data_IF_473804581123
#
_entry.id   IF_473804581123
#
_cell.length_a   1.000
_cell.length_b   1.000
_cell.length_c   1.000
_cell.angle_alpha   90.00
_cell.angle_beta   90.00
_cell.angle_gamma   90.00
#
_symmetry.space_group_name_H-M   'P 1'
#
loop_
_entity.id
_entity.type
_entity.pdbx_description
1 polymer ?
#
# COMPACT_ATOMS: atom_id res chain seq x y z
N UNK A 1 -50.98 -21.30 22.38
CA UNK A 1 -49.87 -21.79 21.83
C UNK A 1 -49.22 -21.90 20.41
N UNK A 2 -50.01 -21.79 19.27
CA UNK A 2 -49.55 -21.37 18.16
C UNK A 2 -48.83 -19.79 17.67
N UNK A 3 -48.93 -18.72 18.61
CA UNK A 3 -48.47 -17.90 17.88
C UNK A 3 -47.10 -17.32 18.33
N UNK A 4 -47.01 -18.09 19.61
CA UNK A 4 -45.22 -17.98 20.18
C UNK A 4 -44.74 -18.44 19.59
N UNK A 5 -45.25 -19.75 18.64
CA UNK A 5 -44.11 -20.47 17.46
C UNK A 5 -43.94 -19.48 16.58
N UNK A 6 -44.88 -19.10 15.95
CA UNK A 6 -44.67 -17.79 14.74
C UNK A 6 -43.84 -16.69 14.59
N UNK A 7 -43.67 -16.55 16.18
CA UNK A 7 -42.61 -15.38 16.57
C UNK A 7 -41.36 -15.46 16.85
N UNK A 8 -41.01 -16.96 17.34
CA UNK A 8 -39.84 -17.37 17.59
C UNK A 8 -39.11 -17.59 15.88
N UNK A 9 -39.63 -18.48 15.32
CA UNK A 9 -39.46 -18.44 14.05
C UNK A 9 -38.91 -17.20 12.84
N UNK A 10 -40.20 -16.49 12.83
CA UNK A 10 -39.53 -15.19 12.36
C UNK A 10 -38.48 -14.05 12.82
N UNK A 11 -38.17 -14.11 14.20
CA UNK A 11 -37.34 -13.62 14.74
C UNK A 11 -35.94 -14.39 14.57
N UNK A 12 -35.74 -15.99 14.69
CA UNK A 12 -34.68 -16.65 14.45
C UNK A 12 -34.35 -16.63 12.71
N UNK A 13 -34.95 -16.15 11.88
CA UNK A 13 -34.82 -16.21 10.40
C UNK A 13 -34.27 -14.75 9.97
N UNK A 14 -34.65 -13.45 11.00
CA UNK A 14 -34.63 -12.50 10.58
C UNK A 14 -32.39 -12.17 11.60
N UNK A 15 -32.45 -13.22 12.13
CA UNK A 15 -31.27 -12.77 12.97
C UNK A 15 -30.72 -13.44 12.29
N UNK A 16 -30.78 -14.70 11.73
CA UNK A 16 -29.82 -15.96 10.47
C UNK A 16 -29.43 -14.64 9.26
N UNK A 17 -30.89 -13.99 8.55
CA UNK A 17 -30.15 -13.03 7.65
C UNK A 17 -29.42 -12.01 7.98
N UNK A 18 -29.67 -11.22 8.98
CA UNK A 18 -29.04 -10.33 9.61
C UNK A 18 -27.24 -10.71 9.73
N UNK A 19 -26.93 -11.84 10.38
CA UNK A 19 -25.88 -12.61 10.34
C UNK A 19 -24.97 -12.39 9.23
N UNK A 20 -26.19 -13.13 8.11
CA UNK A 20 -25.19 -13.30 6.78
C UNK A 20 -24.81 -11.85 5.85
N UNK A 21 -25.63 -10.79 6.51
CA UNK A 21 -25.66 -9.82 5.73
C UNK A 21 -23.86 -9.10 6.31
N UNK A 22 -24.07 -9.39 7.68
CA UNK A 22 -22.99 -8.55 8.58
C UNK A 22 -21.75 -9.75 8.05
N UNK A 23 -21.38 -10.72 7.62
CA UNK A 23 -20.48 -11.81 7.23
C UNK A 23 -20.08 -11.20 5.82
N UNK A 24 -20.83 -10.94 5.22
CA UNK A 24 -21.01 -10.51 3.70
C UNK A 24 -20.07 -9.04 3.50
N UNK A 25 -21.03 -8.39 4.40
CA UNK A 25 -19.91 -6.56 4.57
C UNK A 25 -18.65 -6.73 5.06
N UNK A 26 -18.53 -8.05 6.34
CA UNK A 26 -16.94 -8.37 6.57
C UNK A 26 -16.30 -8.48 5.46
N UNK A 27 -16.42 -9.50 4.90
CA UNK A 27 -15.78 -9.96 3.59
C UNK A 27 -15.52 -9.42 2.69
N UNK A 28 -16.44 -8.58 2.08
CA UNK A 28 -16.36 -7.20 1.03
C UNK A 28 -15.47 -6.02 1.32
N UNK A 29 -15.45 -5.69 2.83
CA UNK A 29 -14.67 -4.72 3.50
C UNK A 29 -13.02 -5.67 3.71
N UNK A 30 -12.85 -6.44 4.27
CA UNK A 30 -11.89 -7.43 4.30
C UNK A 30 -10.95 -7.77 2.78
N UNK A 31 -11.66 -7.78 1.74
CA UNK A 31 -11.08 -7.97 0.18
C UNK A 31 -11.12 -6.42 -0.24
N UNK A 32 -11.26 -5.20 -0.17
CA UNK A 32 -11.11 -4.13 -0.63
C UNK A 32 -9.61 -3.26 0.27
N UNK A 33 -9.82 -3.73 1.57
CA UNK A 33 -8.51 -3.71 2.62
C UNK A 33 -7.00 -4.52 1.79
N UNK A 34 -7.73 -5.81 1.48
CA UNK A 34 -6.36 -6.37 0.74
C UNK A 34 -6.12 -5.82 -0.46
N UNK A 35 -7.03 -5.30 -1.63
CA UNK A 35 -6.67 -5.40 -2.90
C UNK A 35 -6.05 -3.85 -2.52
N UNK A 36 -6.19 -3.08 -1.62
CA UNK A 36 -5.41 -1.98 -0.96
C UNK A 36 -4.02 -1.94 -1.03
N UNK A 37 -3.72 -2.90 0.21
CA UNK A 37 -2.61 -3.49 0.56
C UNK A 37 -1.67 -3.97 -0.99
N UNK A 38 -2.38 -4.71 -1.34
CA UNK A 38 -1.98 -5.77 -2.55
C UNK A 38 -1.24 -4.72 -3.63
N UNK A 39 -2.04 -3.89 -3.95
CA UNK A 39 -1.98 -2.64 -5.38
C UNK A 39 -0.34 -1.83 -4.81
N UNK A 40 -0.39 -1.65 -3.59
CA UNK A 40 1.12 -1.08 -2.79
C UNK A 40 0.57 0.66 -2.92
N UNK A 41 -0.27 1.06 -2.93
CA UNK A 41 -1.20 2.47 -2.94
C UNK A 41 -0.03 3.25 -3.35
N UNK A 42 -0.18 2.71 -4.98
CA UNK A 42 0.21 3.69 -5.75
C UNK A 42 -0.16 4.92 -6.34
N UNK A 43 0.61 5.69 -6.72
CA UNK A 43 -0.36 6.74 -7.00
C UNK A 43 0.41 7.50 -7.87
N UNK A 44 0.05 8.03 -9.33
CA UNK A 44 0.57 8.82 -10.27
C UNK A 44 0.42 10.53 -9.77
N UNK A 45 1.97 10.96 -9.44
CA UNK A 45 1.95 12.39 -9.31
C UNK A 45 1.93 13.15 -10.66
N UNK A 46 2.78 12.58 -11.53
CA UNK A 46 2.79 13.13 -13.10
C UNK A 46 3.04 11.87 -13.85
N UNK A 47 1.60 11.92 -14.85
CA UNK A 47 1.14 10.78 -15.36
C UNK A 47 2.91 10.81 -16.77
N UNK A 48 3.28 9.37 -16.78
CA UNK A 48 4.59 8.76 -17.23
C UNK A 48 5.86 9.60 -16.72
N UNK A 49 5.75 10.21 -15.54
CA UNK A 49 7.06 10.70 -15.23
C UNK A 49 7.28 10.40 -13.40
N UNK A 50 6.06 10.72 -12.90
CA UNK A 50 6.31 10.28 -11.36
C UNK A 50 5.17 9.76 -10.74
N UNK A 51 5.57 8.93 -9.63
CA UNK A 51 4.93 7.82 -9.16
C UNK A 51 5.13 7.80 -7.68
N UNK A 52 4.30 7.89 -6.48
CA UNK A 52 4.46 7.24 -5.17
C UNK A 52 3.81 6.30 -4.65
N UNK A 53 4.70 5.07 -3.76
CA UNK A 53 3.53 4.30 -3.38
C UNK A 53 4.22 4.51 -1.52
N UNK A 54 3.89 3.43 -0.95
CA UNK A 54 4.54 2.60 0.05
C UNK A 54 5.91 2.15 -0.45
N UNK A 55 6.46 1.61 0.71
CA UNK A 55 7.40 0.86 0.77
C UNK A 55 7.39 -0.53 -0.25
N UNK A 56 7.94 -0.74 -1.63
CA UNK A 56 8.16 -2.02 -2.31
C UNK A 56 8.99 -2.92 -2.13
N UNK A 57 8.40 -4.34 -1.69
CA UNK A 57 8.87 -5.18 -1.57
C UNK A 57 9.70 -5.59 -3.36
N UNK A 58 10.86 -6.38 -3.45
CA UNK A 58 11.81 -6.40 -4.51
C UNK A 58 10.72 -7.21 -6.27
N UNK A 59 9.74 -7.95 -5.49
CA UNK A 59 8.55 -8.27 -6.66
C UNK A 59 7.98 -7.22 -7.25
N UNK A 60 7.38 -6.11 -6.51
CA UNK A 60 6.90 -5.18 -6.02
C UNK A 60 7.89 -4.21 -7.51
N UNK A 61 8.93 -3.91 -6.90
CA UNK A 61 9.73 -3.19 -7.75
C UNK A 61 10.23 -3.37 -9.18
N UNK A 62 10.32 -4.92 -9.35
CA UNK A 62 9.86 -5.82 -10.77
C UNK A 62 8.61 -5.07 -11.52
N UNK A 63 7.82 -5.51 -11.05
CA UNK A 63 6.59 -4.92 -11.32
C UNK A 63 6.57 -3.46 -11.91
N UNK A 64 6.76 -2.58 -10.78
CA UNK A 64 6.95 -1.20 -11.24
C UNK A 64 7.86 -0.67 -12.49
N UNK A 65 9.06 -1.60 -12.75
CA UNK A 65 9.68 -1.34 -13.79
C UNK A 65 8.93 -1.48 -15.11
N UNK A 66 8.32 -3.05 -15.00
CA UNK A 66 7.64 -3.44 -16.17
C UNK A 66 6.16 -2.56 -16.71
N UNK A 67 5.81 -1.81 -15.63
CA UNK A 67 4.33 -1.14 -15.83
C UNK A 67 4.51 0.08 -16.23
N UNK A 68 5.57 0.57 -15.70
CA UNK A 68 5.98 2.22 -15.73
C UNK A 68 6.93 2.64 -16.09
N UNK A 69 8.00 1.53 -16.41
CA UNK A 69 9.26 1.96 -17.10
C UNK A 69 10.35 2.38 -15.82
N UNK A 70 10.04 2.74 -15.12
CA UNK A 70 10.91 3.31 -13.77
C UNK A 70 12.22 3.21 -14.29
N UNK A 71 13.16 3.92 -13.57
CA UNK A 71 14.66 4.17 -13.70
C UNK A 71 14.91 4.64 -12.62
N UNK A 72 14.41 5.31 -12.22
CA UNK A 72 14.87 5.96 -10.39
C UNK A 72 13.65 5.66 -8.93
N UNK A 73 14.51 5.12 -8.02
CA UNK A 73 13.64 5.37 -7.24
C UNK A 73 14.27 6.24 -5.83
N UNK A 74 13.36 6.95 -5.79
CA UNK A 74 13.68 7.89 -4.14
C UNK A 74 13.41 7.60 -3.03
N UNK A 75 14.47 7.12 -2.18
CA UNK A 75 13.94 6.15 -1.09
C UNK A 75 13.71 7.69 0.34
N UNK A 76 12.49 8.24 0.81
CA UNK A 76 12.27 9.53 1.21
C UNK A 76 12.13 8.98 3.07
N UNK A 77 12.81 7.45 3.61
CA UNK A 77 12.88 7.30 4.73
C UNK A 77 14.18 7.52 4.83
N UNK A 78 15.33 7.72 3.97
CA UNK A 78 16.64 7.25 4.15
C UNK A 78 17.40 5.83 4.27
N UNK A 79 18.59 5.74 4.13
CA UNK A 79 19.37 4.39 4.22
C UNK A 79 19.60 4.45 5.46
N UNK A 80 18.66 2.58 5.59
CA UNK A 80 19.35 2.02 6.96
C UNK A 80 19.47 1.23 6.68
N UNK A 81 20.92 0.44 6.00
CA UNK A 81 22.03 -0.61 6.50
C UNK A 81 21.38 -1.13 7.72
N UNK A 82 21.13 -2.97 7.22
CA UNK A 82 21.06 -3.89 8.41
C UNK A 82 19.38 -4.04 8.55
N UNK A 83 18.65 -2.73 7.72
CA UNK A 83 17.12 -3.56 8.30
C UNK A 83 16.60 -4.73 6.51
N UNK A 84 15.90 -5.52 6.98
CA UNK A 84 15.39 -6.29 5.51
C UNK A 84 14.90 -5.34 4.58
N UNK A 85 14.13 -4.60 5.15
CA UNK A 85 13.17 -3.93 3.52
C UNK A 85 14.21 -2.99 2.73
N UNK A 86 15.36 -2.38 3.28
CA UNK A 86 16.44 -1.71 3.21
C UNK A 86 17.33 -2.23 2.01
N UNK A 87 17.69 -3.41 2.87
CA UNK A 87 18.97 -4.14 1.96
C UNK A 87 17.59 -4.92 1.27
N UNK A 88 17.03 -5.48 1.06
CA UNK A 88 15.92 -5.76 -0.16
C UNK A 88 15.77 -4.87 -1.20
N UNK A 89 15.55 -3.87 -0.74
CA UNK A 89 15.22 -2.58 -2.06
C UNK A 89 16.59 -2.05 -3.10
N UNK A 90 17.87 -2.22 -2.26
CA UNK A 90 18.97 -2.16 -2.41
C UNK A 90 19.95 -3.69 -3.78
N UNK A 91 19.72 -4.36 -3.02
CA UNK A 91 19.34 -5.44 -3.79
C UNK A 91 18.96 -5.65 -5.40
N UNK A 92 17.31 -5.47 -4.77
CA UNK A 92 16.37 -5.59 -6.19
C UNK A 92 16.95 -4.16 -7.21
N UNK A 93 16.66 -2.79 -6.68
CA UNK A 93 17.33 -2.06 -7.71
C UNK A 93 18.50 -2.21 -8.43
N UNK A 94 19.55 -2.87 -7.95
CA UNK A 94 20.59 -2.98 -8.37
C UNK A 94 21.13 -4.79 -9.33
N UNK A 95 19.88 -5.35 -8.98
CA UNK A 95 19.42 -6.05 -10.30
C UNK A 95 19.38 -6.04 -11.55
N UNK A 96 18.00 -4.76 -11.12
CA UNK A 96 17.05 -3.93 -12.49
C UNK A 96 17.75 -3.30 -13.26
N UNK A 97 18.65 -2.73 -12.56
CA UNK A 97 19.36 -1.34 -13.03
C UNK A 97 18.57 -0.09 -12.99
N UNK A 98 17.79 -0.09 -11.85
CA UNK A 98 17.50 0.94 -11.37
C UNK A 98 18.05 1.77 -10.42
N UNK A 99 18.41 3.21 -10.64
CA UNK A 99 19.16 4.06 -9.57
C UNK A 99 17.96 4.50 -8.14
N UNK A 100 18.89 3.84 -7.41
CA UNK A 100 18.63 4.27 -6.22
C UNK A 100 18.91 5.34 -5.33
N UNK A 101 18.44 6.23 -5.24
CA UNK A 101 18.66 7.47 -4.48
C UNK A 101 17.95 7.51 -2.70
N UNK A 102 19.06 7.51 -1.57
CA UNK A 102 18.00 7.68 -0.65
C UNK A 102 18.47 9.01 -0.07
N UNK A 103 17.07 9.83 0.87
CA UNK A 103 17.28 10.96 0.65
C UNK A 103 16.13 11.14 2.50
N UNK A 104 16.58 11.26 3.84
CA UNK A 104 15.66 10.65 4.97
C UNK A 104 14.81 12.83 4.94
N UNK A 105 13.83 12.25 4.87
CA UNK A 105 13.11 13.18 5.25
C UNK A 105 12.31 13.36 6.35
N UNK A 106 12.05 13.99 7.61
CA UNK A 106 11.46 14.13 8.74
C UNK A 106 9.91 14.28 9.01
N UNK A 107 9.12 13.63 9.31
CA UNK A 107 7.53 14.32 9.19
C UNK A 107 7.46 15.16 10.41
N UNK A 108 8.06 15.45 10.87
CA UNK A 108 8.06 16.45 12.26
C UNK A 108 9.13 17.66 11.85
N UNK A 109 9.67 17.72 10.77
CA UNK A 109 10.61 19.04 10.71
C UNK A 109 10.20 19.50 8.64
N UNK A 110 10.23 20.71 8.60
CA UNK A 110 10.16 21.25 7.20
C UNK A 110 11.44 21.76 6.49
N UNK A 111 11.10 21.14 5.08
CA UNK A 111 12.21 20.86 4.61
C UNK A 111 12.96 22.23 4.48
N UNK A 112 14.67 22.02 4.70
CA UNK A 112 15.11 23.67 4.44
C UNK A 112 15.11 24.08 2.71
N UNK A 113 15.10 25.20 2.66
CA UNK A 113 15.47 25.11 1.44
C UNK A 113 16.71 25.22 0.40
N UNK A 114 17.86 24.94 1.18
CA UNK A 114 18.62 23.59 0.55
C UNK A 114 18.68 22.10 0.21
N UNK A 115 17.64 21.77 1.49
CA UNK A 115 17.24 20.32 1.09
C UNK A 115 16.11 20.26 0.10
N UNK A 116 15.34 21.00 -0.37
CA UNK A 116 14.42 21.67 -1.60
C UNK A 116 15.34 21.82 -3.14
N UNK A 117 16.57 22.26 -2.76
CA UNK A 117 16.82 22.44 -3.84
C UNK A 117 17.83 20.87 -4.35
N UNK A 118 18.76 20.14 -3.47
CA UNK A 118 19.02 19.15 -3.59
C UNK A 118 18.10 17.86 -3.96
N UNK A 119 17.17 18.03 -3.76
CA UNK A 119 15.83 17.14 -3.78
C UNK A 119 15.30 17.49 -5.75
N UNK A 120 15.67 18.68 -5.90
CA UNK A 120 15.15 19.12 -7.84
C UNK A 120 16.49 19.08 -8.47
N UNK A 121 17.72 19.45 -7.98
CA UNK A 121 18.69 19.09 -8.84
C UNK A 121 18.96 17.46 -9.13
#
# INVERSE_FOLDING_TARGET
>A
MSLLKINNVFLTTNLRLIGLAALIGVGFLGGYLVTIQYKGNIHTIVAGQAYRSNQPDPLRIAQLQTLYGIKTIINLRGAEPGSKWYDDEVAATKVLGIHLTNYELSSSRQLTAEQMRALIA
#
